data_IF_893835356458
#
_entry.id   IF_893835356458
#
_cell.length_a   1.000
_cell.length_b   1.000
_cell.length_c   1.000
_cell.angle_alpha   90.00
_cell.angle_beta   90.00
_cell.angle_gamma   90.00
#
_symmetry.space_group_name_H-M   'P 1'
#
loop_
_entity.id
_entity.type
_entity.pdbx_description
1 polymer ?
#
# COMPACT_ATOMS: atom_id res chain seq x y z
N UNK A 1 6.50 -2.19 23.14
CA UNK A 1 6.56 -3.83 22.24
C UNK A 1 7.72 -3.72 21.29
N UNK A 2 7.97 -4.94 21.18
CA UNK A 2 8.97 -5.28 19.65
C UNK A 2 8.29 -5.46 18.63
N UNK A 3 8.13 -4.74 17.73
CA UNK A 3 8.03 -4.65 16.14
C UNK A 3 9.09 -5.61 15.08
N UNK A 4 8.78 -6.26 14.50
CA UNK A 4 9.32 -6.82 13.18
C UNK A 4 8.97 -6.09 12.14
N UNK A 5 10.00 -5.14 11.36
CA UNK A 5 9.60 -4.45 9.84
C UNK A 5 9.84 -5.02 8.89
N UNK A 6 9.40 -5.95 8.34
CA UNK A 6 9.63 -6.37 6.80
C UNK A 6 10.32 -5.27 5.96
N UNK A 7 11.28 -5.21 5.68
CA UNK A 7 11.35 -3.81 4.46
C UNK A 7 11.83 -2.90 5.21
N UNK A 8 12.78 -2.34 4.43
CA UNK A 8 14.21 -1.25 4.57
C UNK A 8 13.93 -0.18 3.43
N UNK A 9 12.96 -0.18 3.29
CA UNK A 9 12.53 1.21 1.90
C UNK A 9 12.31 2.60 2.69
N UNK A 10 11.83 3.33 2.36
CA UNK A 10 11.86 4.79 2.64
C UNK A 10 10.51 5.09 3.36
N UNK A 11 9.50 4.03 3.55
CA UNK A 11 8.33 3.93 4.41
C UNK A 11 8.71 3.00 5.71
N UNK A 12 9.83 2.02 5.56
CA UNK A 12 10.13 0.98 6.67
C UNK A 12 10.87 2.00 7.47
N UNK A 13 11.57 2.82 6.51
CA UNK A 13 12.70 3.61 7.70
C UNK A 13 11.91 4.67 8.29
N UNK A 14 10.91 5.37 7.79
CA UNK A 14 9.85 6.25 8.98
C UNK A 14 8.97 5.72 9.63
N UNK A 15 8.70 4.61 9.28
CA UNK A 15 7.80 3.51 10.37
C UNK A 15 8.35 3.26 11.51
N UNK A 16 9.87 3.25 11.05
CA UNK A 16 10.84 2.37 12.29
C UNK A 16 11.32 4.05 13.02
N UNK A 17 11.52 4.64 12.47
CA UNK A 17 12.04 6.19 13.65
C UNK A 17 10.86 6.69 14.30
N UNK A 18 9.37 6.82 13.72
CA UNK A 18 8.07 6.95 14.34
C UNK A 18 8.25 5.88 15.71
N UNK A 19 8.07 4.64 15.36
CA UNK A 19 7.87 3.54 16.63
C UNK A 19 9.22 3.89 17.65
N UNK A 20 9.97 3.59 17.61
CA UNK A 20 11.54 4.45 18.17
C UNK A 20 11.11 5.39 19.27
N UNK A 21 10.76 6.50 18.38
CA UNK A 21 10.64 7.89 19.16
C UNK A 21 9.25 8.01 19.95
N UNK A 22 8.54 6.89 20.09
CA UNK A 22 7.41 6.58 20.73
C UNK A 22 8.27 5.42 22.13
N UNK A 23 8.94 5.30 21.75
CA UNK A 23 9.49 4.26 22.93
C UNK A 23 9.02 3.00 22.79
N UNK A 24 8.91 2.41 21.40
CA UNK A 24 8.68 1.04 21.21
C UNK A 24 10.22 0.60 20.39
N UNK A 25 10.38 -0.66 20.09
CA UNK A 25 11.81 -1.43 19.62
C UNK A 25 11.63 -2.25 18.28
N UNK A 26 11.96 -1.13 17.12
CA UNK A 26 11.34 -1.63 15.75
C UNK A 26 13.18 -2.25 15.65
N UNK A 27 12.59 -3.62 14.71
CA UNK A 27 13.69 -4.71 14.15
C UNK A 27 13.76 -4.95 12.72
N UNK A 28 14.10 -4.16 11.64
CA UNK A 28 14.05 -4.11 10.39
C UNK A 28 14.47 -5.35 9.74
N UNK A 29 14.39 -6.07 8.56
CA UNK A 29 14.73 -6.96 7.73
C UNK A 29 14.51 -6.24 6.62
N UNK A 30 15.78 -6.20 5.65
CA UNK A 30 16.08 -5.90 3.97
C UNK A 30 15.97 -7.41 3.49
N UNK A 31 14.85 -7.78 2.52
CA UNK A 31 14.67 -8.99 1.81
C UNK A 31 16.02 -9.04 1.02
N UNK A 32 16.66 -8.06 0.55
CA UNK A 32 17.44 -8.07 -0.59
C UNK A 32 19.01 -7.99 0.32
N UNK A 33 19.32 -7.73 1.26
CA UNK A 33 20.50 -7.73 2.35
C UNK A 33 20.90 -6.12 2.60
N UNK A 34 21.10 -5.79 1.14
CA UNK A 34 21.38 -4.50 0.44
C UNK A 34 21.50 -3.16 1.34
N UNK A 35 20.30 -2.91 2.02
CA UNK A 35 19.97 -1.73 2.83
C UNK A 35 20.35 -2.33 4.24
N UNK A 36 20.53 -0.89 4.83
CA UNK A 36 21.01 -0.69 6.11
C UNK A 36 22.34 -1.56 7.01
N UNK A 37 22.97 -1.16 6.21
CA UNK A 37 24.45 -1.60 6.38
C UNK A 37 25.39 -0.89 7.80
N UNK A 38 24.86 0.37 7.34
CA UNK A 38 25.48 1.06 8.41
C UNK A 38 24.50 1.08 9.57
N UNK A 39 22.87 0.61 9.55
CA UNK A 39 22.33 0.53 11.02
C UNK A 39 23.42 -0.77 11.18
N UNK A 40 23.75 -1.90 10.82
CA UNK A 40 24.47 -3.24 11.16
C UNK A 40 25.66 -3.11 11.78
N UNK A 41 26.35 -1.93 11.25
CA UNK A 41 27.59 -1.50 12.11
C UNK A 41 27.52 -0.03 13.23
N UNK A 42 26.20 -0.03 13.61
CA UNK A 42 25.83 0.06 15.01
C UNK A 42 25.42 2.09 14.51
N UNK A 43 25.38 2.09 13.24
CA UNK A 43 24.65 3.89 12.88
C UNK A 43 23.00 4.02 13.56
N UNK A 44 23.13 5.09 14.33
CA UNK A 44 21.55 4.99 14.78
C UNK A 44 20.77 5.69 13.37
N UNK A 45 19.71 5.28 12.93
CA UNK A 45 18.52 5.79 11.62
C UNK A 45 18.26 7.18 12.66
N UNK A 46 19.10 8.61 11.39
CA UNK A 46 18.84 9.76 11.21
C UNK A 46 16.82 9.82 10.68
N UNK A 47 16.59 10.52 11.41
CA UNK A 47 14.87 11.36 10.13
C UNK A 47 15.19 12.78 10.11
N UNK A 48 14.40 13.68 9.43
CA UNK A 48 14.18 14.79 9.32
C UNK A 48 12.74 15.06 8.83
N UNK A 49 12.89 16.37 8.80
CA UNK A 49 11.17 16.82 8.34
C UNK A 49 10.02 16.68 9.25
N UNK A 50 9.15 16.08 9.41
CA UNK A 50 7.95 15.77 10.30
C UNK A 50 8.18 15.10 11.27
N UNK A 51 9.30 14.16 11.50
CA UNK A 51 9.73 13.64 12.72
C UNK A 51 11.49 14.02 12.41
N UNK A 52 12.68 14.67 13.41
CA UNK A 52 13.62 15.03 13.13
C UNK A 52 14.28 14.74 14.59
N UNK A 53 15.51 13.98 14.60
CA UNK A 53 16.29 12.95 14.96
C UNK A 53 16.76 12.15 14.89
N UNK A 54 17.30 11.49 16.09
CA UNK A 54 18.31 9.96 15.73
C UNK A 54 17.94 8.68 16.61
N UNK A 55 17.68 7.68 16.48
CA UNK A 55 16.78 6.83 16.47
C UNK A 55 17.30 5.20 16.50
N UNK A 56 17.36 4.92 17.84
CA UNK A 56 17.98 3.38 17.99
C UNK A 56 16.84 2.17 17.12
N UNK A 57 17.43 1.64 16.27
CA UNK A 57 16.97 0.21 15.47
C UNK A 57 17.72 -0.63 15.18
N UNK A 58 17.32 -1.60 15.04
CA UNK A 58 17.96 -3.27 14.93
C UNK A 58 17.66 -3.50 13.68
N UNK A 59 19.07 -3.70 12.76
CA UNK A 59 18.56 -5.20 11.35
C UNK A 59 18.40 -6.35 12.20
N UNK A 60 17.42 -7.05 11.34
CA UNK A 60 17.55 -8.24 11.78
C UNK A 60 19.10 -9.22 10.61
N UNK A 61 19.21 -10.25 10.33
CA UNK A 61 19.84 -11.02 9.38
C UNK A 61 18.41 -11.83 8.39
N UNK A 62 17.47 -12.14 9.29
CA UNK A 62 16.95 -13.45 8.53
C UNK A 62 15.23 -12.60 8.93
N UNK A 63 14.10 -13.00 8.19
CA UNK A 63 12.70 -12.45 8.59
C UNK A 63 12.77 -13.09 9.88
N UNK A 64 12.81 -14.06 10.37
CA UNK A 64 12.77 -14.76 11.23
C UNK A 64 13.66 -14.37 12.72
N UNK A 65 14.98 -13.60 12.14
CA UNK A 65 15.25 -13.21 13.62
C UNK A 65 14.46 -12.34 13.88
N UNK A 66 14.30 -11.08 12.78
CA UNK A 66 13.47 -10.40 12.79
C UNK A 66 12.05 -10.43 14.12
N UNK A 67 11.28 -11.71 13.51
CA UNK A 67 10.19 -11.58 13.79
C UNK A 67 9.96 -12.37 15.50
N UNK A 68 11.30 -13.03 15.43
CA UNK A 68 11.66 -13.53 17.19
C UNK A 68 11.34 -12.63 18.04
N UNK A 69 10.07 -12.95 19.43
CA UNK A 69 9.87 -12.33 20.06
C UNK A 69 9.17 -10.76 19.88
N UNK A 70 8.66 -10.65 18.55
CA UNK A 70 8.09 -9.15 18.08
C UNK A 70 6.55 -9.51 18.31
N UNK A 71 6.22 -8.43 19.06
CA UNK A 71 4.41 -8.48 19.19
C UNK A 71 4.02 -8.29 17.96
N UNK A 72 4.70 -7.39 16.91
CA UNK A 72 3.92 -7.14 15.80
C UNK A 72 4.62 -7.17 14.47
N UNK A 73 4.45 -7.75 13.58
CA UNK A 73 5.16 -7.85 12.16
C UNK A 73 4.39 -6.84 11.30
N UNK A 74 5.25 -5.76 10.54
CA UNK A 74 4.89 -4.80 10.12
C UNK A 74 5.54 -4.86 8.58
N UNK A 75 4.27 -5.02 7.60
CA UNK A 75 5.05 -5.63 6.53
C UNK A 75 4.89 -3.72 5.59
N UNK A 76 6.11 -3.50 5.24
CA UNK A 76 6.88 -2.06 4.57
C UNK A 76 7.35 -1.88 3.57
N UNK A 77 6.90 -3.02 2.29
CA UNK A 77 7.41 -2.81 1.26
C UNK A 77 6.33 -2.73 -0.15
N UNK A 78 7.33 -2.54 -1.40
CA UNK A 78 6.57 -2.15 -2.42
C UNK A 78 5.27 -3.25 -2.95
N UNK A 79 4.15 -3.96 -3.96
CA UNK A 79 3.78 -4.72 -3.68
C UNK A 79 4.31 -5.76 -4.41
N UNK A 80 5.33 -5.50 -5.27
CA UNK A 80 6.10 -6.35 -5.99
C UNK A 80 6.83 -7.60 -5.28
N UNK A 81 6.70 -6.85 -4.36
CA UNK A 81 8.11 -7.59 -2.81
C UNK A 81 7.19 -8.53 -1.59
N UNK A 82 5.39 -8.11 -2.03
CA UNK A 82 4.83 -8.51 -0.78
C UNK A 82 4.90 -10.18 -0.29
N UNK A 83 4.89 -10.54 -1.81
CA UNK A 83 4.96 -12.36 -1.78
C UNK A 83 6.12 -12.85 -1.15
N UNK A 84 7.14 -12.49 -1.46
CA UNK A 84 8.40 -13.41 -1.35
C UNK A 84 8.56 -12.77 0.51
N UNK A 85 8.63 -11.92 0.75
CA UNK A 85 8.80 -11.15 1.91
C UNK A 85 7.60 -11.80 2.85
N UNK A 86 6.23 -11.94 2.39
CA UNK A 86 5.33 -13.15 3.26
C UNK A 86 5.68 -14.60 3.79
N UNK A 87 6.34 -15.26 2.51
CA UNK A 87 6.74 -16.66 2.15
C UNK A 87 7.49 -16.73 3.09
N UNK A 88 8.78 -15.25 3.23
CA UNK A 88 10.00 -15.63 4.29
C UNK A 88 9.38 -15.72 5.93
N UNK A 89 8.36 -14.83 5.96
CA UNK A 89 7.99 -14.35 7.35
C UNK A 89 7.04 -15.37 7.72
N UNK A 90 5.94 -15.97 6.54
CA UNK A 90 5.02 -16.91 7.55
C UNK A 90 5.19 -18.54 8.26
N UNK A 91 6.75 -19.10 8.24
CA UNK A 91 7.00 -19.81 9.00
C UNK A 91 7.57 -19.26 9.85
N UNK A 92 7.73 -18.56 10.80
CA UNK A 92 8.08 -17.68 11.79
C UNK A 92 7.36 -17.19 12.71
N UNK A 93 5.86 -16.86 12.16
CA UNK A 93 5.23 -16.33 12.76
C UNK A 93 4.87 -17.82 13.68
N UNK A 94 4.31 -16.62 14.63
CA UNK A 94 3.81 -17.19 16.31
C UNK A 94 2.41 -17.10 17.08
N UNK A 95 1.24 -17.39 17.52
CA UNK A 95 0.21 -16.93 18.24
C UNK A 95 0.68 -16.32 19.16
N UNK A 96 -0.60 -14.96 19.15
CA UNK A 96 -0.16 -13.89 20.08
C UNK A 96 0.20 -12.47 19.59
N UNK A 97 0.61 -12.95 18.46
CA UNK A 97 1.35 -11.87 17.50
C UNK A 97 0.44 -11.04 16.34
N UNK A 98 0.14 -9.97 15.35
CA UNK A 98 -0.36 -9.33 14.75
C UNK A 98 0.36 -9.07 13.73
N UNK A 99 -0.25 -9.50 12.57
CA UNK A 99 0.23 -8.86 11.44
C UNK A 99 -0.41 -7.51 10.95
N UNK A 100 0.90 -6.67 10.05
CA UNK A 100 -0.01 -5.59 9.64
C UNK A 100 0.78 -4.97 8.38
N UNK A 101 -0.09 -4.56 7.72
CA UNK A 101 0.42 -4.73 6.06
C UNK A 101 -0.28 -3.10 5.65
N UNK A 102 1.30 -2.31 5.41
CA UNK A 102 1.52 -0.95 5.37
C UNK A 102 1.16 -0.35 3.88
N UNK A 103 -0.20 0.10 3.79
CA UNK A 103 -0.98 -0.29 2.34
C UNK A 103 -1.14 -0.82 1.67
N UNK A 104 -2.27 -1.31 2.04
CA UNK A 104 -2.49 -2.61 1.14
C UNK A 104 -2.94 -2.77 0.05
N UNK A 105 -2.99 -3.92 -0.67
CA UNK A 105 -2.93 -3.97 -2.33
C UNK A 105 -3.17 -5.26 -2.42
N UNK A 106 -3.60 -5.44 -3.81
CA UNK A 106 -3.63 -6.78 -4.56
C UNK A 106 -4.12 -8.15 -3.44
N UNK A 107 -4.94 -7.69 -2.16
CA UNK A 107 -5.38 -8.78 -1.61
C UNK A 107 -4.35 -9.42 -1.23
N UNK A 108 -3.39 -9.03 -0.76
CA UNK A 108 -1.60 -9.09 0.09
C UNK A 108 -1.89 -9.61 1.97
N UNK A 109 -3.44 -8.72 2.49
CA UNK A 109 -3.71 -9.03 3.30
C UNK A 109 -4.51 -10.88 3.38
N UNK A 110 -5.26 -10.97 2.27
CA UNK A 110 -6.39 -12.42 2.23
C UNK A 110 -4.80 -13.54 1.94
N UNK A 111 -3.70 -13.14 1.36
CA UNK A 111 -2.54 -13.83 0.82
C UNK A 111 -1.66 -14.78 2.39
N UNK A 112 -1.44 -13.83 3.35
CA UNK A 112 -1.12 -13.58 4.31
C UNK A 112 -1.71 -14.86 5.32
N UNK A 113 -3.04 -14.35 5.43
CA UNK A 113 -3.70 -14.88 6.04
C UNK A 113 -4.39 -16.88 5.79
N UNK A 114 -3.84 -16.53 4.40
CA UNK A 114 -3.66 -18.15 3.94
C UNK A 114 -2.87 -18.83 4.48
N UNK A 115 -2.22 -17.94 4.66
CA UNK A 115 -0.05 -18.96 4.78
C UNK A 115 -0.77 -19.13 6.57
N UNK A 116 -1.06 -18.31 7.34
CA UNK A 116 -1.68 -18.22 8.83
C UNK A 116 -2.16 -19.71 8.95
N UNK A 117 -3.48 -19.82 8.48
CA UNK A 117 -4.40 -20.56 8.42
C UNK A 117 -3.99 -22.16 7.79
N UNK A 118 -2.86 -22.07 6.59
CA UNK A 118 -2.62 -23.60 6.65
C UNK A 118 -1.28 -23.94 7.57
N UNK A 119 -0.95 -23.13 8.66
CA UNK A 119 -0.31 -23.58 9.57
C UNK A 119 -1.69 -23.59 11.13
N UNK A 120 -2.47 -23.39 11.15
CA UNK A 120 -3.76 -23.57 12.10
C UNK A 120 -3.00 -22.34 13.19
N UNK A 121 -2.74 -21.66 12.88
CA UNK A 121 -2.85 -20.40 13.75
C UNK A 121 -3.65 -19.28 13.93
N UNK A 122 -3.83 -18.13 15.10
CA UNK A 122 -5.14 -17.46 14.86
C UNK A 122 -4.60 -16.53 14.94
N UNK A 123 -3.81 -15.71 13.98
CA UNK A 123 -2.80 -14.46 13.84
C UNK A 123 -3.85 -13.28 13.09
N UNK A 124 -4.39 -12.33 13.73
CA UNK A 124 -4.89 -10.84 12.90
C UNK A 124 -4.18 -10.58 12.06
N UNK A 125 -4.68 -9.89 10.87
CA UNK A 125 -4.20 -9.33 9.95
C UNK A 125 -4.31 -8.23 9.57
N UNK A 126 -4.12 -6.67 10.05
CA UNK A 126 -4.53 -5.15 10.16
C UNK A 126 -4.09 -4.88 8.26
N UNK A 127 -4.96 -4.62 7.80
CA UNK A 127 -4.66 -3.97 6.34
C UNK A 127 -5.01 -2.25 6.45
N UNK A 128 -3.90 -1.42 5.92
CA UNK A 128 -3.67 -0.26 6.68
C UNK A 128 -4.30 0.36 4.26
N UNK A 129 -4.80 1.47 4.46
CA UNK A 129 -5.44 1.93 3.52
C UNK A 129 -4.47 2.77 2.79
N UNK A 130 -3.78 3.25 3.54
CA UNK A 130 -2.39 4.04 3.27
C UNK A 130 -1.04 4.55 4.31
N UNK A 131 0.14 4.20 3.93
CA UNK A 131 1.26 4.58 4.81
C UNK A 131 0.85 5.63 5.80
N UNK A 132 1.41 4.98 7.47
CA UNK A 132 1.22 6.34 8.25
C UNK A 132 2.49 7.23 7.83
N UNK A 133 3.78 6.84 7.40
CA UNK A 133 4.85 8.04 7.33
C UNK A 133 4.58 7.89 5.71
N UNK A 134 4.89 9.14 5.05
CA UNK A 134 5.31 9.13 3.74
C UNK A 134 7.17 9.74 3.58
N UNK A 135 7.91 9.53 3.07
CA UNK A 135 8.91 10.43 2.81
C UNK A 135 10.12 9.79 2.12
N UNK A 136 11.08 9.62 1.86
CA UNK A 136 12.20 9.37 1.00
C UNK A 136 13.50 9.07 1.84
N UNK A 137 14.04 7.85 1.52
CA UNK A 137 15.20 7.67 1.85
C UNK A 137 16.44 8.75 1.87
N UNK A 138 17.50 9.03 2.25
CA UNK A 138 18.43 10.18 2.11
C UNK A 138 20.06 9.24 2.05
N UNK A 139 19.87 8.48 2.50
CA UNK A 139 21.29 7.46 2.92
C UNK A 139 20.82 5.79 3.35
N UNK A 140 21.86 5.54 3.63
CA UNK A 140 21.85 4.10 4.51
C UNK A 140 21.16 3.67 5.72
N UNK A 141 21.70 4.80 6.59
CA UNK A 141 21.04 5.07 7.74
C UNK A 141 20.28 6.20 7.92
N UNK A 142 19.61 6.73 7.03
CA UNK A 142 18.82 8.02 7.13
C UNK A 142 17.73 8.46 5.86
N UNK A 143 16.53 8.91 6.93
CA UNK A 143 15.24 9.56 5.93
C UNK A 143 14.59 10.61 6.37
N UNK A 144 13.90 11.07 4.98
CA UNK A 144 13.42 12.65 5.13
C UNK A 144 11.56 12.05 5.20
N UNK A 145 11.31 12.05 6.71
CA UNK A 145 9.56 11.73 6.77
C UNK A 145 9.01 12.97 6.84
N UNK A 146 8.34 13.20 5.10
CA UNK A 146 7.87 14.56 4.66
C UNK A 146 5.87 14.92 5.39
N UNK A 147 5.83 13.62 5.93
CA UNK A 147 4.47 13.71 6.70
C UNK A 147 4.04 12.30 7.45
N UNK A 148 3.42 12.99 8.58
CA UNK A 148 2.86 11.51 8.99
C UNK A 148 1.36 11.99 9.31
N UNK A 149 1.09 10.78 8.74
CA UNK A 149 -0.77 10.93 8.56
C UNK A 149 -1.35 10.96 9.61
N UNK A 150 -2.66 12.09 10.10
CA UNK A 150 -3.10 12.08 11.22
C UNK A 150 -4.50 11.30 10.96
N UNK A 151 -4.96 10.88 9.63
CA UNK A 151 -5.99 9.67 9.51
C UNK A 151 -5.49 8.57 8.77
N UNK A 152 -5.67 7.07 9.18
CA UNK A 152 -5.42 5.86 8.41
C UNK A 152 -6.61 4.93 8.37
N UNK A 153 -6.98 4.63 7.17
CA UNK A 153 -7.86 3.65 7.66
C UNK A 153 -7.49 2.41 7.62
N UNK A 154 -8.57 1.49 7.99
CA UNK A 154 -7.77 0.43 8.74
C UNK A 154 -9.20 -0.63 8.13
N UNK A 155 -8.41 -2.02 8.48
CA UNK A 155 -9.73 -3.10 8.50
C UNK A 155 -8.78 -4.59 8.83
N UNK A 156 -9.20 -5.76 9.81
CA UNK A 156 -8.86 -6.35 10.35
C UNK A 156 -9.37 -7.80 9.59
N UNK A 157 -8.69 -8.56 9.49
CA UNK A 157 -9.27 -10.12 9.14
C UNK A 157 -8.51 -11.19 9.97
N UNK A 158 -9.29 -11.46 10.84
CA UNK A 158 -10.85 -11.52 10.36
C UNK A 158 -11.27 -10.13 10.80
N UNK A 159 -12.64 -9.95 10.40
CA UNK A 159 -13.32 -8.64 11.01
C UNK A 159 -13.67 -8.40 12.38
N UNK A 160 -13.58 -10.21 13.20
CA UNK A 160 -14.29 -9.85 14.16
C UNK A 160 -12.59 -9.68 15.29
N UNK A 161 -12.13 -9.63 15.11
CA UNK A 161 -10.70 -9.13 15.49
C UNK A 161 -10.16 -7.45 15.63
N UNK A 162 -11.21 -6.91 14.76
CA UNK A 162 -11.06 -5.31 14.55
C UNK A 162 -10.69 -4.25 15.98
N UNK A 163 -11.09 -4.46 16.47
CA UNK A 163 -11.07 -3.85 17.83
C UNK A 163 -9.66 -4.39 18.63
N UNK A 164 -9.21 -5.39 18.75
CA UNK A 164 -7.51 -5.82 18.89
C UNK A 164 -6.69 -4.87 17.95
N UNK A 165 -7.34 -5.28 16.22
CA UNK A 165 -6.45 -4.96 15.51
C UNK A 165 -6.46 -2.67 15.53
N UNK A 166 -7.56 -2.70 15.42
CA UNK A 166 -7.72 -1.27 15.88
C UNK A 166 -6.69 -1.06 17.48
N UNK A 167 -6.96 -1.47 18.83
CA UNK A 167 -5.69 -1.17 19.58
C UNK A 167 -4.62 -1.07 19.33
N UNK A 168 -3.89 -2.65 18.98
CA UNK A 168 -2.80 -2.51 18.52
C UNK A 168 -1.94 -1.45 17.88
N UNK A 169 -2.63 -0.82 16.29
CA UNK A 169 -2.03 0.10 15.70
C UNK A 169 -2.23 1.88 16.47
N UNK A 170 -3.14 1.92 17.29
CA UNK A 170 -3.15 3.20 18.23
C UNK A 170 -2.55 3.17 19.04
N UNK A 171 -1.91 1.64 20.03
CA UNK A 171 -0.89 1.61 20.73
C UNK A 171 0.57 1.73 20.39
N UNK A 172 0.86 1.55 18.96
CA UNK A 172 1.83 1.25 18.25
C UNK A 172 2.22 2.90 17.61
N UNK A 173 1.20 3.48 17.32
CA UNK A 173 1.34 4.80 16.17
C UNK A 173 0.30 6.47 16.97
N UNK A 174 -0.32 5.84 17.93
CA UNK A 174 -1.23 7.11 18.08
C UNK A 174 -2.49 6.87 17.53
N UNK A 175 -3.61 7.48 18.42
CA UNK A 175 -5.00 7.93 17.74
C UNK A 175 -4.92 8.46 16.11
N UNK A 176 -4.38 7.19 15.13
CA UNK A 176 -4.68 7.72 13.91
C UNK A 176 -5.59 6.99 12.87
N UNK A 177 -6.15 5.84 13.36
CA UNK A 177 -6.76 4.79 12.75
C UNK A 177 -8.27 4.99 12.33
N UNK A 178 -9.26 4.70 11.46
CA UNK A 178 -10.65 4.83 11.66
C UNK A 178 -11.14 3.22 10.86
N UNK A 179 -11.36 2.42 11.80
CA UNK A 179 -11.93 1.38 11.66
C UNK A 179 -12.96 1.03 10.23
N UNK A 180 -12.54 0.06 8.88
CA UNK A 180 -13.56 -0.05 8.24
C UNK A 180 -14.02 -1.73 7.96
N UNK A 181 -15.17 -1.34 7.62
CA UNK A 181 -15.92 -2.71 7.34
C UNK A 181 -15.33 -4.06 7.36
N UNK A 182 -14.08 -4.12 6.36
CA UNK A 182 -13.15 -5.21 5.83
C UNK A 182 -12.14 -4.58 4.79
N UNK A 183 -11.36 -5.83 4.27
CA UNK A 183 -10.15 -5.30 3.61
C UNK A 183 -10.54 -4.88 2.57
N UNK A 184 -11.83 -5.51 1.90
CA UNK A 184 -12.56 -4.96 0.30
C UNK A 184 -12.88 -3.80 0.52
N UNK A 185 -13.56 -2.74 1.40
CA UNK A 185 -13.52 -1.43 2.02
C UNK A 185 -12.13 -0.26 1.55
N UNK A 186 -11.09 -1.21 2.44
CA UNK A 186 -10.30 -0.44 2.23
C UNK A 186 -9.76 -0.48 0.60
N UNK A 187 -9.51 -1.86 -0.03
CA UNK A 187 -9.45 -1.96 -1.64
C UNK A 187 -9.54 -1.33 -2.34
N UNK A 188 -11.08 -1.34 -1.83
CA UNK A 188 -12.13 -0.36 -3.06
C UNK A 188 -11.50 1.00 -2.72
N UNK A 189 -10.82 1.59 -1.57
CA UNK A 189 -10.49 3.04 -1.64
C UNK A 189 -9.29 3.39 -2.27
N UNK A 190 -8.66 2.71 -2.59
CA UNK A 190 -7.43 2.90 -3.15
C UNK A 190 -7.53 3.73 -4.30
N UNK A 191 -7.00 4.98 -4.15
CA UNK A 191 -6.72 5.88 -5.59
C UNK A 191 -5.57 5.68 -6.25
N UNK A 192 -4.43 5.23 -5.85
CA UNK A 192 -3.31 5.46 -6.25
C UNK A 192 -3.28 4.70 -7.92
N UNK A 193 -3.48 3.76 -8.29
CA UNK A 193 -3.10 2.78 -9.34
C UNK A 193 -3.94 3.64 -10.44
N UNK A 194 -5.61 3.78 -10.29
CA UNK A 194 -5.91 5.04 -11.07
C UNK A 194 -5.27 6.42 -11.48
N UNK A 195 -5.03 7.08 -9.95
CA UNK A 195 -3.99 8.10 -10.57
C UNK A 195 -2.71 8.17 -11.37
N UNK A 196 -2.00 6.85 -11.08
CA UNK A 196 -0.82 6.56 -11.49
C UNK A 196 -0.85 6.58 -12.64
N UNK A 197 -1.70 5.68 -13.54
CA UNK A 197 -2.09 5.07 -14.37
C UNK A 197 -2.21 6.55 -15.62
N UNK A 198 -3.08 7.08 -15.25
CA UNK A 198 -3.30 8.71 -16.12
C UNK A 198 -2.61 9.81 -16.18
N UNK A 199 -1.90 9.68 -14.63
CA UNK A 199 -0.40 10.84 -15.07
C UNK A 199 0.95 10.05 -15.52
N UNK A 200 1.17 8.69 -15.62
CA UNK A 200 1.99 7.85 -16.22
C UNK A 200 1.70 8.13 -17.65
N UNK A 201 0.61 7.45 -17.90
CA UNK A 201 0.32 7.44 -19.34
C UNK A 201 0.30 9.07 -20.43
N UNK A 202 -0.20 9.78 -19.75
CA UNK A 202 -0.45 11.48 -20.33
C UNK A 202 1.04 11.75 -20.19
N UNK A 203 1.79 11.43 -19.54
CA UNK A 203 3.37 11.93 -19.37
C UNK A 203 4.31 10.98 -19.66
N UNK A 204 4.59 9.81 -20.58
CA UNK A 204 5.25 8.75 -20.52
C UNK A 204 6.24 9.20 -21.06
N UNK A 205 6.54 10.09 -22.37
CA UNK A 205 7.34 10.46 -22.94
C UNK A 205 8.28 11.28 -22.59
N UNK A 206 7.72 11.98 -21.62
CA UNK A 206 8.56 12.76 -20.66
C UNK A 206 9.43 12.59 -19.78
N UNK A 207 8.92 11.11 -19.04
CA UNK A 207 9.43 10.11 -17.92
C UNK A 207 10.65 9.27 -18.86
N UNK A 208 10.40 9.14 -19.91
CA UNK A 208 10.96 7.98 -20.74
C UNK A 208 12.86 9.38 -21.25
N UNK A 209 12.42 10.19 -21.37
CA UNK A 209 13.17 11.22 -21.57
C UNK A 209 14.05 11.87 -20.42
N UNK A 210 13.32 11.84 -19.21
CA UNK A 210 13.75 11.91 -17.70
C UNK A 210 13.58 13.70 -17.48
N UNK A 211 13.03 14.08 -17.67
CA UNK A 211 12.35 15.06 -17.97
C UNK A 211 12.19 15.54 -16.08
N UNK A 212 12.81 16.78 -15.64
CA UNK A 212 12.25 17.34 -14.82
C UNK A 212 10.57 17.99 -15.00
N UNK A 213 9.49 17.59 -14.35
CA UNK A 213 8.49 18.18 -14.53
C UNK A 213 7.38 17.94 -13.16
N UNK A 214 6.42 19.24 -13.36
CA UNK A 214 5.86 19.50 -12.10
C UNK A 214 4.43 18.47 -12.11
N UNK A 215 4.22 17.85 -11.24
CA UNK A 215 3.16 16.35 -11.30
C UNK A 215 1.51 17.09 -11.50
N UNK A 216 1.61 18.38 -10.46
CA UNK A 216 -0.06 18.72 -10.86
C UNK A 216 -0.03 19.89 -12.10
N UNK A 217 0.83 20.18 -12.24
CA UNK A 217 1.44 21.37 -13.40
C UNK A 217 0.57 20.15 -14.75
N UNK A 218 0.68 19.12 -14.84
CA UNK A 218 1.28 18.53 -16.15
C UNK A 218 -0.33 17.13 -16.09
N UNK A 219 -1.11 17.76 -14.68
CA UNK A 219 -2.74 16.61 -14.52
C UNK A 219 -3.59 17.82 -15.15
N UNK A 220 -3.62 18.33 -16.79
CA UNK A 220 -3.94 19.67 -17.36
C UNK A 220 -6.15 18.74 -17.30
N UNK A 221 -6.63 19.66 -17.86
CA UNK A 221 -8.17 19.13 -17.77
C UNK A 221 -8.64 17.98 -18.39
N UNK A 222 -7.69 17.31 -19.64
CA UNK A 222 -7.77 16.31 -20.07
C UNK A 222 -7.56 15.25 -19.70
N UNK A 223 -6.21 15.30 -19.04
CA UNK A 223 -5.92 14.02 -17.85
C UNK A 223 -6.91 14.17 -16.47
N UNK A 224 -7.55 15.58 -15.86
CA UNK A 224 -7.88 15.13 -15.16
C UNK A 224 -10.04 14.67 -15.55
N UNK A 225 -10.22 14.70 -16.38
CA UNK A 225 -11.32 14.13 -17.12
C UNK A 225 -10.89 12.21 -17.64
N UNK A 226 -9.92 11.96 -17.58
CA UNK A 226 -9.29 10.79 -17.91
C UNK A 226 -9.30 9.84 -16.61
N UNK A 227 -8.76 10.60 -15.14
CA UNK A 227 -8.88 10.55 -13.68
C UNK A 227 -10.32 9.80 -13.53
N UNK A 228 -10.79 11.24 -13.82
CA UNK A 228 -12.25 11.28 -13.04
C UNK A 228 -13.13 9.89 -13.79
N UNK A 229 -12.70 9.34 -15.30
CA UNK A 229 -13.63 8.69 -15.92
C UNK A 229 -13.10 6.90 -15.55
N UNK A 230 -12.14 6.82 -14.92
CA UNK A 230 -11.28 5.68 -14.53
C UNK A 230 -12.29 5.60 -12.66
N UNK A 231 -11.84 6.41 -11.74
CA UNK A 231 -12.52 6.62 -11.06
C UNK A 231 -14.12 6.67 -11.05
N UNK A 232 -14.93 6.72 -12.52
CA UNK A 232 -15.88 6.35 -12.20
C UNK A 232 -16.24 4.57 -12.57
N UNK A 233 -15.41 4.32 -13.02
CA UNK A 233 -15.05 2.39 -12.88
C UNK A 233 -15.13 2.00 -11.75
N UNK A 234 -14.23 2.77 -10.58
CA UNK A 234 -14.19 2.38 -9.46
C UNK A 234 -15.31 2.60 -8.44
N UNK A 235 -15.45 3.13 -8.79
CA UNK A 235 -17.13 3.53 -8.01
C UNK A 235 -18.19 2.79 -8.25
N UNK A 236 -17.94 2.55 -10.01
CA UNK A 236 -19.50 1.74 -9.89
C UNK A 236 -18.67 0.41 -9.36
N UNK A 237 -17.74 -0.29 -9.50
CA UNK A 237 -17.95 -1.63 -8.72
C UNK A 237 -18.03 -1.50 -7.39
N UNK A 238 -17.54 -0.26 -6.61
CA UNK A 238 -17.53 -0.59 -5.64
C UNK A 238 -19.29 -0.16 -4.88
N UNK A 239 -19.79 0.39 -5.35
CA UNK A 239 -21.42 0.52 -5.46
C UNK A 239 -22.03 -1.06 -5.78
N UNK A 240 -21.75 -1.61 -6.74
CA UNK A 240 -21.94 -3.17 -7.19
C UNK A 240 -21.92 -4.03 -6.08
N UNK A 241 -20.32 -3.88 -5.43
CA UNK A 241 -20.08 -4.58 -4.12
C UNK A 241 -20.78 -3.91 -3.19
N UNK A 242 -21.79 -2.72 -2.65
CA UNK A 242 -22.52 -2.46 -1.38
C UNK A 242 -21.44 -1.92 -0.60
N UNK A 243 -20.24 -1.01 -1.40
CA UNK A 243 -19.74 -0.64 -0.48
C UNK A 243 -19.70 1.20 -1.14
N UNK A 244 -20.00 2.14 -0.32
CA UNK A 244 -19.33 3.50 0.08
C UNK A 244 -17.80 3.79 -0.24
N UNK A 245 -17.36 4.35 -1.57
CA UNK A 245 -16.22 4.98 -0.88
C UNK A 245 -15.98 5.89 -1.66
N UNK A 246 -15.08 7.20 -1.58
CA UNK A 246 -14.67 8.60 -2.01
C UNK A 246 -14.55 8.65 -2.64
N UNK A 247 -15.01 9.47 -3.59
CA UNK A 247 -14.40 9.98 -5.11
C UNK A 247 -13.44 10.56 -5.34
N UNK A 248 -12.25 10.50 -5.90
CA UNK A 248 -10.75 11.37 -6.56
C UNK A 248 -11.37 12.41 -5.67
N UNK A 249 -12.43 13.53 -6.11
CA UNK A 249 -12.52 14.93 -5.93
C UNK A 249 -13.08 14.95 -4.71
N UNK A 250 -13.31 14.01 -3.68
CA UNK A 250 -13.22 14.32 -2.12
C UNK A 250 -12.42 14.14 -1.75
N UNK A 251 -11.75 12.96 -2.13
CA UNK A 251 -9.88 12.87 -2.08
C UNK A 251 -9.22 14.29 -2.50
N UNK A 252 -9.43 14.70 -3.16
CA UNK A 252 -8.38 16.14 -3.48
C UNK A 252 -8.58 17.00 -2.05
N UNK A 253 -9.96 17.39 -2.02
CA UNK A 253 -10.54 18.54 -0.96
C UNK A 253 -10.50 18.11 0.30
N UNK A 254 -10.23 16.76 0.40
CA UNK A 254 -9.94 16.75 1.97
C UNK A 254 -8.22 16.35 2.36
N UNK A 255 -7.88 15.98 1.54
CA UNK A 255 -6.40 15.68 1.57
C UNK A 255 -5.64 16.99 1.17
N UNK A 256 -5.95 17.87 0.14
CA UNK A 256 -4.83 19.06 -0.04
C UNK A 256 -6.05 20.26 0.39
N UNK A 257 -7.34 20.32 0.87
CA UNK A 257 -7.82 21.53 1.11
C UNK A 257 -8.38 22.55 -0.21
N UNK A 258 -8.06 21.75 -1.41
CA UNK A 258 -9.19 22.21 -2.48
C UNK A 258 -10.62 22.29 -2.66
N UNK A 259 -11.14 23.51 -2.97
CA UNK A 259 -12.36 23.18 -3.22
C UNK A 259 -13.22 22.22 -4.33
N UNK A 260 -13.96 21.52 -3.82
CA UNK A 260 -14.48 20.66 -5.38
C UNK A 260 -14.27 21.16 -6.10
N UNK A 261 -14.09 20.57 -7.09
CA UNK A 261 -14.11 21.23 -9.16
C UNK A 261 -13.74 20.18 -9.87
N UNK A 262 -13.47 20.14 -10.91
CA UNK A 262 -13.52 19.25 -12.08
C UNK A 262 -11.62 19.32 -11.30
N UNK A 263 -10.99 17.77 -11.67
CA UNK A 263 -9.82 17.14 -11.09
C UNK A 263 -8.70 18.14 -11.85
N UNK A 264 -8.52 18.44 -12.84
CA UNK A 264 -7.85 19.40 -14.09
C UNK A 264 -7.31 21.04 -13.24
N UNK A 265 -8.77 21.32 -12.57
CA UNK A 265 -8.65 22.79 -11.91
C UNK A 265 -8.11 22.60 -10.52
N UNK A 266 -8.32 21.51 -9.77
CA UNK A 266 -7.73 21.32 -8.79
C UNK A 266 -6.73 20.89 -9.07
N UNK A 267 -5.93 20.08 -9.60
CA UNK A 267 -4.58 19.98 -9.77
C UNK A 267 -3.99 21.42 -10.02
N UNK A 268 -4.57 22.50 -11.31
CA UNK A 268 -3.96 23.73 -10.92
C UNK A 268 -3.87 24.68 -10.14
N UNK A 269 -4.89 24.72 -9.21
CA UNK A 269 -5.40 25.11 -8.02
C UNK A 269 -3.92 24.83 -6.92
N UNK A 270 -3.45 23.28 -6.86
CA UNK A 270 -2.14 22.75 -6.10
C UNK A 270 -1.04 23.43 -6.82
N UNK A 271 -0.81 23.58 -7.90
CA UNK A 271 0.21 23.73 -9.02
C UNK A 271 0.49 25.59 -8.12
N UNK A 272 0.11 26.11 -8.51
CA UNK A 272 -0.32 27.53 -8.22
C UNK A 272 0.11 27.94 -6.39
N UNK A 273 -0.21 27.17 -5.67
CA UNK A 273 -0.02 27.43 -4.27
C UNK A 273 1.49 26.56 -4.16
N UNK A 274 2.49 26.54 -4.96
CA UNK A 274 3.29 25.48 -5.03
C UNK A 274 3.46 24.03 -4.04
N UNK A 275 2.14 23.26 -4.00
CA UNK A 275 2.00 22.20 -3.61
C UNK A 275 1.71 21.09 -4.75
N UNK A 276 2.63 20.60 -5.26
CA UNK A 276 2.44 19.69 -6.63
C UNK A 276 3.62 17.94 -6.00
N UNK A 277 4.50 19.08 -5.81
CA UNK A 277 5.77 18.13 -6.16
C UNK A 277 5.49 17.56 -7.55
N UNK A 278 7.32 16.56 -8.04
CA UNK A 278 7.72 16.44 -9.66
C UNK A 278 6.85 14.86 -9.54
N UNK A 279 6.73 14.73 -10.72
CA UNK A 279 6.00 13.58 -11.43
C UNK A 279 7.54 12.69 -11.71
N UNK A 280 7.56 11.54 -12.04
CA UNK A 280 8.80 10.70 -12.11
C UNK A 280 9.25 11.16 -13.25
N UNK A 281 10.76 11.18 -13.01
CA UNK A 281 11.68 11.40 -14.27
C UNK A 281 12.54 10.02 -15.14
N UNK A 282 11.65 8.68 -14.67
CA UNK A 282 12.21 7.73 -15.33
C UNK A 282 11.02 6.56 -15.39
N UNK A 283 10.88 5.41 -16.43
CA UNK A 283 9.88 4.79 -17.00
C UNK A 283 10.46 3.79 -16.05
N UNK A 284 11.09 3.38 -15.12
CA UNK A 284 11.62 2.59 -13.54
C UNK A 284 10.86 3.23 -12.45
N UNK A 285 9.42 3.55 -12.70
CA UNK A 285 8.63 4.34 -11.79
C UNK A 285 7.55 2.96 -11.29
N UNK A 286 7.52 3.15 -10.22
CA UNK A 286 6.16 2.48 -9.13
C UNK A 286 4.96 2.58 -9.70
N UNK A 287 5.11 3.67 -10.09
CA UNK A 287 3.53 4.05 -10.78
C UNK A 287 2.86 3.07 -12.32
N UNK A 288 3.69 2.31 -12.56
CA UNK A 288 4.11 1.50 -13.80
C UNK A 288 3.71 0.12 -13.07
N UNK A 289 5.33 0.37 -12.80
CA UNK A 289 5.83 -1.43 -12.17
C UNK A 289 5.13 -2.03 -10.86
N UNK A 290 4.44 -1.40 -10.31
CA UNK A 290 3.94 -1.26 -8.92
C UNK A 290 2.02 -1.79 -9.03
N UNK A 291 2.13 -0.95 -9.35
CA UNK A 291 0.53 0.16 -9.99
C UNK A 291 -0.66 -0.82 -10.81
N UNK A 292 0.28 -1.36 -12.00
CA UNK A 292 -0.40 -1.96 -13.13
C UNK A 292 -0.66 -3.12 -13.03
N UNK A 293 0.33 -4.08 -12.47
CA UNK A 293 0.51 -6.00 -12.13
C UNK A 293 -0.67 -5.65 -10.56
N UNK A 294 -0.49 -4.66 -9.72
CA UNK A 294 -0.84 -4.99 -8.02
C UNK A 294 -1.96 -4.33 -7.98
N UNK A 295 -2.30 -3.07 -8.75
CA UNK A 295 -3.64 -2.06 -8.39
C UNK A 295 -4.53 -2.37 -9.57
N UNK A 296 -4.43 -2.08 -10.75
CA UNK A 296 -5.24 -1.94 -11.89
C UNK A 296 -5.54 -2.87 -12.29
N UNK A 297 -4.70 -4.10 -12.44
CA UNK A 297 -5.53 -5.34 -12.56
C UNK A 297 -5.83 -6.20 -11.62
N UNK A 298 -6.05 -6.31 -10.27
CA UNK A 298 -7.17 -6.25 -9.27
C UNK A 298 -8.78 -5.51 -9.65
N UNK A 299 -8.64 -4.27 -9.76
CA UNK A 299 -9.91 -3.62 -9.91
C UNK A 299 -10.55 -4.14 -11.11
N UNK A 300 -9.55 -4.75 -12.06
CA UNK A 300 -10.21 -5.46 -13.71
C UNK A 300 -10.87 -6.51 -13.23
N UNK A 301 -10.27 -7.48 -12.31
CA UNK A 301 -10.79 -8.40 -11.98
C UNK A 301 -11.84 -8.42 -10.96
N UNK A 302 -12.07 -7.34 -10.10
CA UNK A 302 -13.09 -6.48 -9.11
C UNK A 302 -14.28 -6.54 -10.02
N UNK A 303 -14.15 -5.80 -11.27
CA UNK A 303 -14.81 -5.34 -12.28
C UNK A 303 -15.54 -6.49 -12.69
N UNK A 304 -15.02 -7.84 -13.31
CA UNK A 304 -16.03 -8.68 -13.63
C UNK A 304 -16.15 -9.65 -12.48
N UNK A 305 -15.86 -9.63 -11.31
CA UNK A 305 -16.55 -9.82 -9.97
C UNK A 305 -18.32 -9.70 -9.92
N UNK A 306 -18.28 -8.05 -10.57
CA UNK A 306 -19.43 -7.47 -9.83
C UNK A 306 -20.44 -6.81 -11.31
N UNK A 307 -19.92 -7.70 -12.46
CA UNK A 307 -20.80 -7.25 -13.45
C UNK A 307 -20.65 -5.60 -13.88
N UNK A 308 -19.58 -5.27 -13.56
CA UNK A 308 -19.25 -3.41 -13.71
C UNK A 308 -17.95 -3.37 -14.56
N UNK A 309 -17.49 -3.76 -15.79
CA UNK A 309 -16.34 -4.52 -16.18
C UNK A 309 -15.48 -3.14 -16.29
N UNK A 310 -14.23 -2.62 -15.52
CA UNK A 310 -13.07 -1.62 -15.73
C UNK A 310 -12.84 -1.27 -16.57
N UNK A 311 -13.00 -1.41 -17.93
CA UNK A 311 -12.56 -1.04 -19.41
C UNK A 311 -11.67 -0.23 -19.44
N UNK A 312 -11.28 1.29 -19.22
CA UNK A 312 -10.42 2.23 -19.24
C UNK A 312 -9.32 1.32 -18.32
N UNK A 313 -9.16 1.07 -17.09
CA UNK A 313 -8.29 0.10 -16.16
C UNK A 313 -7.83 -0.68 -17.37
N UNK A 314 -8.65 -1.49 -17.63
CA UNK A 314 -7.74 -2.81 -18.94
C UNK A 314 -7.29 -1.82 -20.02
N UNK A 315 -7.80 -0.68 -20.52
CA UNK A 315 -6.99 -0.35 -21.42
C UNK A 315 -5.71 -0.04 -21.04
N UNK A 316 -5.70 0.67 -19.93
CA UNK A 316 -4.50 1.23 -19.21
C UNK A 316 -3.23 0.72 -19.24
N UNK A 317 -3.79 -0.95 -18.29
CA UNK A 317 -2.51 -2.33 -18.56
C UNK A 317 -2.26 -2.67 -19.92
N UNK A 318 -3.47 -2.87 -20.64
CA UNK A 318 -2.56 -3.42 -22.22
C UNK A 318 -2.03 -2.15 -22.97
N UNK A 319 -2.05 -0.59 -22.16
CA UNK A 319 -0.87 0.07 -23.56
C UNK A 319 0.29 -0.21 -22.29
N UNK A 320 0.15 0.05 -21.12
CA UNK A 320 1.56 0.05 -20.52
C UNK A 320 2.32 -1.34 -20.59
N UNK A 321 1.93 -2.76 -21.06
CA UNK A 321 1.80 -3.92 -21.03
C UNK A 321 2.88 -3.73 -22.88
N UNK A 322 2.02 -3.01 -24.02
CA UNK A 322 2.77 -2.77 -25.09
C UNK A 322 4.02 -1.70 -24.86
N UNK A 323 3.54 -0.59 -24.20
CA UNK A 323 4.76 0.07 -23.82
C UNK A 323 6.40 -0.06 -23.31
N UNK A 324 5.88 -1.34 -22.66
CA UNK A 324 6.93 -1.76 -22.03
C UNK A 324 7.63 -3.53 -22.62
N UNK A 325 6.64 -3.81 -23.34
CA UNK A 325 7.20 -5.16 -24.39
C UNK A 325 6.93 -6.21 -22.53
N UNK A 326 6.01 -6.21 -22.08
CA UNK A 326 5.91 -6.79 -21.02
C UNK A 326 4.24 -7.11 -20.60
N UNK A 327 4.29 -8.58 -20.09
CA UNK A 327 2.86 -8.83 -19.79
C UNK A 327 2.14 -8.43 -18.30
N UNK A 328 1.76 -6.93 -17.57
CA UNK A 328 1.39 -6.81 -16.17
C UNK A 328 0.53 -7.63 -15.76
N UNK A 329 -0.29 -8.42 -16.35
CA UNK A 329 -1.76 -8.66 -15.86
C UNK A 329 -1.18 -10.33 -14.67
N UNK A 330 -0.02 -10.52 -16.06
CA UNK A 330 0.41 -11.88 -15.43
C UNK A 330 1.84 -11.91 -14.36
N UNK A 331 2.08 -10.59 -13.96
CA UNK A 331 3.10 -10.25 -13.37
C UNK A 331 2.35 -10.48 -11.33
N UNK A 332 1.45 -10.34 -11.24
CA UNK A 332 0.84 -10.17 -10.36
C UNK A 332 0.99 -11.87 -9.63
N UNK A 333 2.01 -11.88 -8.32
CA UNK A 333 2.55 -13.25 -8.04
C UNK A 333 1.29 -13.43 -7.17
N UNK A 334 0.32 -12.40 -6.28
CA UNK A 334 -1.14 -12.97 -5.65
C UNK A 334 -1.94 -13.60 -5.38
N UNK A 335 -2.55 -13.25 -6.71
CA UNK A 335 -3.98 -13.49 -7.02
C UNK A 335 -4.26 -14.94 -7.17
N UNK A 336 -3.50 -15.60 -7.90
CA UNK A 336 -3.46 -16.64 -8.51
C UNK A 336 -3.92 -17.86 -7.15
N UNK A 337 -2.66 -17.43 -6.36
CA UNK A 337 -3.04 -18.56 -4.99
C UNK A 337 -4.04 -18.27 -3.90
N UNK A 338 -4.85 -17.02 -4.22
CA UNK A 338 -6.08 -16.16 -3.09
C UNK A 338 -7.11 -16.55 -4.33
N UNK A 339 -7.08 -17.26 -5.48
CA UNK A 339 -7.89 -17.48 -6.22
C UNK A 339 -8.76 -16.74 -6.94
N UNK A 340 -8.80 -15.69 -7.01
CA UNK A 340 -9.77 -14.45 -7.10
C UNK A 340 -10.29 -14.50 -8.37
N UNK A 341 -9.64 -14.92 -9.84
CA UNK A 341 -10.34 -14.78 -11.06
C UNK A 341 -11.79 -15.87 -10.61
N UNK A 342 -11.51 -17.00 -9.64
CA UNK A 342 -12.67 -17.76 -9.96
C UNK A 342 -13.36 -17.75 -9.43
N UNK A 343 -13.23 -16.96 -8.03
CA UNK A 343 -14.55 -16.87 -6.67
C UNK A 343 -15.73 -16.07 -7.26
N UNK A 344 -16.52 -16.14 -6.65
CA UNK A 344 -17.01 -15.25 -6.73
C UNK A 344 -17.58 -14.27 -5.79
N UNK A 345 -17.96 -12.60 -5.48
CA UNK A 345 -18.64 -11.75 -5.39
C UNK A 345 -18.55 -12.22 -3.24
N UNK A 346 -19.51 -12.94 -3.40
CA UNK A 346 -20.00 -13.98 -1.80
C UNK A 346 -18.82 -13.93 -1.46
N UNK A 347 -18.20 -14.63 -2.13
CA UNK A 347 -17.31 -15.75 -1.81
C UNK A 347 -15.99 -14.68 -1.44
N UNK A 348 -15.14 -13.71 -1.88
CA UNK A 348 -14.72 -13.09 -1.45
C UNK A 348 -15.21 -12.10 -0.56
N UNK A 349 -16.11 -11.57 -0.22
CA UNK A 349 -16.92 -10.97 1.11
C UNK A 349 -16.91 -11.81 2.19
N UNK A 350 -16.82 -13.09 1.98
CA UNK A 350 -16.37 -13.78 3.26
C UNK A 350 -15.20 -14.10 3.90
N UNK A 351 -14.23 -13.74 2.69
CA UNK A 351 -12.70 -14.02 3.04
C UNK A 351 -12.16 -12.67 3.50
N UNK A 352 -12.70 -11.64 3.09
CA UNK A 352 -12.28 -10.07 3.67
C UNK A 352 -12.74 -10.16 5.09
N UNK A 353 -14.14 -10.18 5.48
CA UNK A 353 -14.40 -10.12 6.79
C UNK A 353 -14.13 -11.53 7.77
N UNK A 354 -14.55 -13.21 7.54
CA UNK A 354 -13.90 -13.91 8.07
C UNK A 354 -12.39 -14.53 7.83
N UNK A 355 -11.54 -13.97 7.40
CA UNK A 355 -10.76 -15.08 6.64
C UNK A 355 -10.66 -16.63 6.10
N UNK A 356 -9.98 -17.26 6.00
CA UNK A 356 -9.32 -18.59 5.53
C UNK A 356 -9.66 -19.02 7.40
N UNK A 357 -10.58 -20.36 6.90
CA UNK A 357 -10.70 -21.81 7.42
C UNK A 357 -9.99 -22.29 7.17
N UNK A 358 -8.76 -23.00 8.03
CA UNK A 358 -7.94 -24.46 8.01
C UNK A 358 -8.32 -25.40 6.79
N UNK A 359 -9.81 -25.77 6.85
CA UNK A 359 -9.81 -26.56 5.76
C UNK A 359 -9.79 -25.48 3.87
N UNK A 360 -10.28 -24.35 3.95
CA UNK A 360 -10.23 -23.79 2.73
C UNK A 360 -8.64 -23.30 2.33
N UNK A 361 -7.70 -23.01 3.54
CA UNK A 361 -6.23 -22.57 3.35
C UNK A 361 -5.45 -23.92 2.17
N UNK A 362 -6.00 -25.28 2.44
CA UNK A 362 -5.51 -26.23 2.49
C UNK A 362 -5.59 -26.47 0.78
#
# INVERSE_FOLDING_TARGET
>A
MRVAILGAGSIAYGNAALLASLGHEPVLWSPSGKSGQSIVAGKPLSATGSLDGSFKVTMAASAGDAIAGADAVLLALPANGHRMAMDAAAPHLASGQIVIISSHTSFSGLYIAKKIAERGLDIPVVVWGTTVTAGRRTGDASVNVSTIRSKVDIATIPASAGARGLQVCQELFGDRFVERSDALAISLSNLNPQNHLGIALCNFTRMEHGETWGQNENNTDSVGRLLEALDAERLAIAEAAGYKVRTIREHYNLSFHVEPGPVGEMARTLAARGNGGNGPDSIDTRYVLEDAPFGLHPTVLLGKLTDRPATLHQAGIDVFSALYGRNFAAENDLLDDIGLETMSLSELKTLVRDGWSPSQAK
#
